data_IF_282216694864
#
_entry.id   IF_282216694864
#
_cell.length_a   1.000
_cell.length_b   1.000
_cell.length_c   1.000
_cell.angle_alpha   90.00
_cell.angle_beta   90.00
_cell.angle_gamma   90.00
#
_symmetry.space_group_name_H-M   'P 1'
#
loop_
_entity.id
_entity.type
_entity.pdbx_description
1 polymer ?
#
# COMPACT_ATOMS: atom_id res chain seq x y z
N UNK A 1 -5.30 -10.35 -18.77
CA UNK A 1 -5.31 -9.55 -17.52
C UNK A 1 -6.12 -9.68 -16.46
N UNK A 2 -5.88 -9.90 -15.58
CA UNK A 2 -6.66 -9.88 -14.55
C UNK A 2 -7.22 -7.92 -13.91
N UNK A 3 -8.51 -8.00 -13.78
CA UNK A 3 -8.50 -6.65 -13.43
C UNK A 3 -8.11 -6.90 -12.03
N UNK A 4 -7.42 -5.84 -11.36
CA UNK A 4 -6.62 -5.94 -9.84
C UNK A 4 -7.41 -4.22 -9.82
N UNK A 5 -8.43 -4.65 -8.54
CA UNK A 5 -9.02 -4.19 -7.54
C UNK A 5 -8.60 -2.67 -7.14
N UNK A 6 -6.83 -2.45 -7.21
CA UNK A 6 -6.84 -1.51 -6.56
C UNK A 6 -5.64 -0.86 -8.00
N UNK A 7 -4.97 -0.33 -7.98
CA UNK A 7 -4.01 0.80 -8.30
C UNK A 7 -3.13 0.93 -7.46
N UNK A 8 -1.52 0.23 -7.57
CA UNK A 8 -0.88 1.11 -6.57
C UNK A 8 -0.32 2.25 -6.37
N UNK A 9 -0.64 2.85 -7.59
CA UNK A 9 -0.70 4.57 -7.41
C UNK A 9 -1.63 5.72 -6.34
N UNK A 10 -2.70 4.73 -6.38
CA UNK A 10 -3.41 5.21 -5.48
C UNK A 10 -3.32 5.16 -4.04
N UNK A 11 -2.59 3.78 -3.84
CA UNK A 11 -2.42 3.25 -2.40
C UNK A 11 -1.24 4.16 -2.26
N UNK A 12 -0.40 4.42 -2.79
CA UNK A 12 0.74 5.47 -2.60
C UNK A 12 0.48 6.45 -2.51
N UNK A 13 -0.31 7.28 -3.13
CA UNK A 13 -1.14 8.52 -3.32
C UNK A 13 -1.69 9.04 -1.99
N UNK A 14 -2.47 8.23 -1.74
CA UNK A 14 -3.11 8.35 -0.49
C UNK A 14 -2.48 8.70 0.83
N UNK A 15 -1.13 6.98 0.98
CA UNK A 15 -0.36 7.45 2.23
C UNK A 15 0.37 8.39 2.09
N UNK A 16 0.83 9.02 0.83
CA UNK A 16 1.92 10.36 0.64
C UNK A 16 1.15 11.52 1.17
N UNK A 17 -0.38 11.44 1.00
CA UNK A 17 -0.82 12.59 1.10
C UNK A 17 -1.35 13.13 2.74
N UNK A 18 -0.84 11.83 3.54
CA UNK A 18 -1.34 11.75 5.49
C UNK A 18 -2.47 10.71 5.08
N UNK A 19 -3.13 10.56 4.01
CA UNK A 19 -4.49 9.63 4.46
C UNK A 19 -4.23 7.70 5.25
N UNK A 20 -4.70 7.70 6.07
CA UNK A 20 -4.73 6.18 6.35
C UNK A 20 -5.53 5.20 5.63
N UNK A 21 -4.99 4.30 5.46
CA UNK A 21 -4.73 3.05 4.72
C UNK A 21 -6.34 1.84 4.76
N UNK A 22 -6.86 1.23 4.38
CA UNK A 22 -8.44 0.80 4.15
C UNK A 22 -7.45 -0.96 4.44
N UNK A 23 -7.94 -1.61 5.37
CA UNK A 23 -7.76 -2.92 5.65
C UNK A 23 -7.45 -3.73 4.27
N UNK A 24 -8.57 -3.36 3.14
CA UNK A 24 -8.57 -3.80 1.77
C UNK A 24 -7.54 -3.21 1.21
N UNK A 25 -6.99 -1.68 1.12
CA UNK A 25 -5.40 -1.45 0.57
C UNK A 25 -4.55 -1.82 1.03
N UNK A 26 -4.36 -2.53 2.11
CA UNK A 26 -3.08 -3.28 2.67
C UNK A 26 -2.98 -4.74 2.18
N UNK A 27 -4.27 -5.06 2.31
CA UNK A 27 -4.48 -6.94 1.79
C UNK A 27 -4.09 -7.07 0.23
N UNK A 28 -4.36 -6.34 -0.35
CA UNK A 28 -4.43 -5.98 -1.15
C UNK A 28 -2.79 -5.80 -1.86
N UNK A 29 -2.42 -4.51 -1.10
CA UNK A 29 -1.02 -4.29 -1.72
C UNK A 29 -0.13 -5.38 -1.42
N UNK A 30 -0.01 -6.35 -0.28
CA UNK A 30 1.32 -6.84 -0.02
C UNK A 30 0.86 -8.43 -1.16
N UNK A 31 -0.55 -8.73 -0.99
CA UNK A 31 -0.73 -10.18 -2.07
C UNK A 31 -0.16 -9.58 -3.68
N UNK A 32 -0.51 -8.30 -3.76
CA UNK A 32 0.16 -7.77 -5.38
C UNK A 32 1.66 -8.05 -5.37
N UNK A 33 2.08 -7.38 -4.35
CA UNK A 33 3.33 -7.51 -4.40
C UNK A 33 4.39 -8.74 -4.12
N UNK A 34 3.80 -9.68 -3.33
CA UNK A 34 3.65 -10.81 -3.85
C UNK A 34 3.62 -11.88 -4.57
N UNK A 35 2.72 -11.12 -5.37
CA UNK A 35 2.21 -12.18 -6.71
C UNK A 35 3.28 -11.16 -7.95
N UNK A 36 3.84 -10.03 -7.46
CA UNK A 36 4.84 -9.23 -8.81
C UNK A 36 4.15 -8.62 -9.89
N UNK A 37 2.45 -8.15 -9.29
CA UNK A 37 1.71 -7.03 -9.95
C UNK A 37 2.23 -5.72 -9.35
N UNK A 38 2.50 -5.39 -8.34
CA UNK A 38 3.10 -4.35 -7.99
C UNK A 38 4.92 -4.41 -8.24
N UNK A 39 5.39 -3.42 -8.93
CA UNK A 39 6.71 -3.33 -9.05
C UNK A 39 7.46 -2.69 -7.59
N UNK A 40 9.00 -3.31 -7.78
CA UNK A 40 9.82 -2.87 -6.56
C UNK A 40 9.76 -1.51 -6.31
N UNK A 41 9.77 -0.94 -7.22
CA UNK A 41 10.20 0.65 -6.95
C UNK A 41 8.85 1.06 -6.81
N UNK A 42 7.60 0.72 -6.82
CA UNK A 42 5.99 1.27 -6.35
C UNK A 42 5.86 0.54 -4.64
N UNK A 43 6.64 -0.19 -4.52
CA UNK A 43 6.51 -0.82 -3.31
C UNK A 43 7.06 -0.07 -2.17
N UNK A 44 8.85 0.18 -2.52
CA UNK A 44 9.23 1.32 -2.36
C UNK A 44 8.87 2.49 -2.04
N UNK A 45 8.38 2.75 -2.79
CA UNK A 45 7.38 4.44 -2.68
C UNK A 45 6.72 4.26 -1.47
N UNK A 46 5.92 3.19 -1.55
CA UNK A 46 4.78 3.47 -0.59
C UNK A 46 5.73 3.02 0.98
N UNK A 47 6.77 2.20 1.10
CA UNK A 47 7.52 2.39 2.07
C UNK A 47 7.90 4.10 2.43
N UNK A 48 8.49 4.81 1.77
CA UNK A 48 8.45 6.27 1.57
C UNK A 48 7.55 6.92 2.49
N UNK A 49 6.39 6.63 2.07
CA UNK A 49 5.53 7.30 2.07
C UNK A 49 5.20 6.79 3.44
N UNK A 50 5.10 5.73 4.01
CA UNK A 50 4.97 5.08 5.45
C UNK A 50 6.00 5.73 6.48
N UNK A 51 7.15 5.82 6.01
CA UNK A 51 8.35 6.42 6.66
C UNK A 51 8.11 8.00 7.29
N UNK A 52 7.45 8.79 5.92
CA UNK A 52 7.46 10.18 6.00
C UNK A 52 5.86 10.28 7.07
N UNK A 53 4.98 9.65 6.62
CA UNK A 53 3.97 9.89 7.24
C UNK A 53 3.32 8.74 8.30
N UNK A 54 3.65 8.05 8.57
CA UNK A 54 3.66 6.93 9.81
C UNK A 54 2.68 6.22 9.20
N UNK A 55 1.98 5.19 10.29
CA UNK A 55 0.91 4.45 10.33
C UNK A 55 0.42 4.31 11.62
N UNK A 56 -1.31 4.67 11.33
CA UNK A 56 -1.49 4.14 13.06
C UNK A 56 -1.69 2.52 13.12
N UNK A 57 -2.28 2.69 14.38
CA UNK A 57 -2.59 1.02 15.52
C UNK A 57 -3.40 0.32 14.58
N UNK A 58 -4.40 0.64 13.68
CA UNK A 58 -4.85 0.01 12.82
C UNK A 58 -4.23 -0.72 11.52
N UNK A 59 -3.69 0.23 10.64
CA UNK A 59 -2.75 0.06 9.81
C UNK A 59 -1.65 -0.99 9.95
N UNK A 60 -0.79 -1.06 11.42
CA UNK A 60 0.05 -1.89 12.17
C UNK A 60 -0.48 -2.96 11.92
N UNK A 61 -1.66 -3.00 12.15
CA UNK A 61 -2.23 -4.22 13.08
C UNK A 61 -2.42 -5.20 11.97
N UNK A 62 -2.74 -4.44 10.58
CA UNK A 62 -3.37 -5.03 9.98
C UNK A 62 -2.16 -5.56 8.89
N UNK A 63 -0.88 -5.25 8.44
CA UNK A 63 0.23 -5.04 7.85
C UNK A 63 1.18 -6.42 8.37
N UNK A 64 0.83 -6.61 9.86
CA UNK A 64 1.65 -8.32 10.53
C UNK A 64 0.36 -9.27 10.62
#
# INVERSE_FOLDING_TARGET
>A
MSVEPFAAVDVIGAKRDGHELSSAHIDWIVDAYTRGVVADEQMSALLMAILLNGMNRKEITRWT
#
